data_IF_113308252560
#
_entry.id   IF_113308252560
#
_cell.length_a   1.000
_cell.length_b   1.000
_cell.length_c   1.000
_cell.angle_alpha   90.00
_cell.angle_beta   90.00
_cell.angle_gamma   90.00
#
_symmetry.space_group_name_H-M   'P 1'
#
loop_
_entity.id
_entity.type
_entity.pdbx_description
1 polymer ?
#
# COMPACT_ATOMS: atom_id res chain seq x y z
N UNK A 1 30.87 38.57 4.64
CA UNK A 1 30.05 38.19 5.46
C UNK A 1 29.41 36.81 5.67
N UNK A 2 29.17 36.24 6.45
CA UNK A 2 27.74 35.51 7.10
C UNK A 2 27.36 34.22 6.09
N UNK A 3 28.00 32.79 5.77
CA UNK A 3 27.05 31.92 6.70
C UNK A 3 25.45 31.97 6.06
N UNK A 4 25.27 30.73 5.65
CA UNK A 4 24.36 29.24 6.36
C UNK A 4 24.08 28.32 4.98
N UNK A 5 24.94 26.76 4.91
CA UNK A 5 24.31 25.83 5.67
C UNK A 5 22.83 25.54 6.12
N UNK A 6 21.71 25.33 5.08
CA UNK A 6 21.13 24.16 5.58
C UNK A 6 20.45 23.04 4.07
N UNK A 7 20.72 21.52 4.81
CA UNK A 7 19.92 20.48 4.11
C UNK A 7 19.02 20.93 4.34
N UNK A 8 17.89 21.04 2.71
CA UNK A 8 16.65 19.93 3.00
C UNK A 8 16.63 19.27 1.51
N UNK A 9 17.09 17.88 1.23
CA UNK A 9 16.79 16.93 -0.13
C UNK A 9 15.37 16.56 0.90
N UNK A 10 14.09 17.53 0.23
CA UNK A 10 13.19 16.59 0.88
C UNK A 10 12.58 16.26 -0.57
N UNK A 11 12.41 15.04 -1.02
CA UNK A 11 11.65 14.65 -2.29
C UNK A 11 10.02 15.38 -2.12
N UNK A 12 10.01 16.40 -2.50
CA UNK A 12 8.53 16.86 -2.86
C UNK A 12 7.48 15.44 -3.72
N UNK A 13 7.02 15.34 -3.34
CA UNK A 13 5.80 14.40 -3.84
C UNK A 13 5.69 13.88 -4.92
N UNK A 14 5.78 12.63 -4.34
CA UNK A 14 5.52 11.31 -5.15
C UNK A 14 3.43 10.83 -4.50
N UNK A 15 2.51 12.09 -5.44
CA UNK A 15 1.69 12.39 -5.69
C UNK A 15 0.92 12.54 -6.87
N UNK A 16 2.07 12.58 -7.80
CA UNK A 16 1.35 12.87 -9.20
C UNK A 16 1.27 11.43 -10.10
N UNK A 17 1.81 10.68 -9.28
CA UNK A 17 1.34 8.91 -9.73
C UNK A 17 0.51 8.37 -9.09
N UNK A 18 -0.13 9.55 -8.16
CA UNK A 18 -1.47 8.61 -7.39
C UNK A 18 -2.58 8.50 -8.08
N UNK A 19 -2.62 8.69 -9.36
CA UNK A 19 -4.04 8.17 -10.01
C UNK A 19 -3.97 7.09 -10.68
N UNK A 20 -2.94 6.87 -11.47
CA UNK A 20 -3.09 5.65 -12.55
C UNK A 20 -2.32 4.18 -11.27
N UNK A 21 -1.61 4.51 -10.71
CA UNK A 21 -1.39 3.43 -9.63
C UNK A 21 -2.08 3.17 -8.52
N UNK A 22 -3.97 3.74 -8.84
CA UNK A 22 -4.95 3.56 -7.80
C UNK A 22 -5.29 1.77 -8.43
N UNK A 23 -5.54 1.49 -9.79
CA UNK A 23 -6.12 0.66 -10.06
C UNK A 23 -5.14 -0.32 -9.92
N UNK A 24 -4.19 -1.07 -9.47
CA UNK A 24 -3.19 -2.13 -9.73
C UNK A 24 -3.30 -2.32 -8.04
N UNK A 25 -2.95 -1.62 -6.62
CA UNK A 25 -3.22 -2.00 -5.67
C UNK A 25 -4.23 -1.82 -4.84
N UNK A 26 -5.64 -1.53 -5.81
CA UNK A 26 -6.73 -1.52 -5.10
C UNK A 26 -7.40 -3.40 -5.82
N UNK A 27 -6.80 -3.48 -6.97
CA UNK A 27 -7.18 -5.04 -7.68
C UNK A 27 -6.31 -6.29 -7.06
N UNK A 28 -5.17 -5.67 -6.48
CA UNK A 28 -4.20 -6.76 -5.73
C UNK A 28 -5.23 -7.01 -4.36
N UNK A 29 -5.64 -6.11 -3.27
CA UNK A 29 -6.50 -5.90 -2.45
C UNK A 29 -7.70 -6.60 -2.61
N UNK A 30 -8.21 -6.20 -3.37
CA UNK A 30 -9.44 -6.92 -3.83
C UNK A 30 -9.17 -8.66 -4.01
N UNK A 31 -8.55 -8.99 -4.88
CA UNK A 31 -8.13 -10.11 -4.87
C UNK A 31 -7.88 -11.03 -3.44
N UNK A 32 -7.01 -10.05 -2.59
CA UNK A 32 -6.39 -11.18 -1.34
C UNK A 32 -8.04 -10.76 -0.50
N UNK A 33 -9.27 -9.81 -0.73
CA UNK A 33 -10.08 -9.83 -0.21
C UNK A 33 -11.05 -11.19 -0.77
N UNK A 34 -11.22 -11.62 -1.97
CA UNK A 34 -12.07 -12.39 -2.37
C UNK A 34 -11.50 -13.81 -2.03
N UNK A 35 -9.68 -13.51 -2.17
CA UNK A 35 -9.44 -15.01 -1.79
C UNK A 35 -9.94 -15.43 -0.26
N UNK A 36 -10.08 -14.54 0.73
CA UNK A 36 -10.70 -14.36 2.02
C UNK A 36 -11.95 -14.87 2.66
N UNK A 37 -13.05 -14.28 1.32
CA UNK A 37 -14.36 -14.87 1.10
C UNK A 37 -14.41 -16.06 0.50
N UNK A 38 -13.26 -16.64 0.15
CA UNK A 38 -13.62 -17.92 -0.29
C UNK A 38 -12.50 -19.10 0.43
N UNK A 39 -12.64 -18.69 1.82
CA UNK A 39 -12.20 -19.02 3.11
C UNK A 39 -10.91 -20.01 2.45
N UNK A 40 -10.06 -19.03 1.82
CA UNK A 40 -8.03 -19.61 1.51
C UNK A 40 -7.80 -18.19 2.30
N UNK A 41 -7.47 -18.32 3.53
CA UNK A 41 -7.10 -17.32 4.41
C UNK A 41 -5.47 -17.06 4.17
N UNK A 42 -4.86 -18.74 4.14
CA UNK A 42 -3.41 -18.66 4.20
C UNK A 42 -2.98 -17.88 2.64
N UNK A 43 -3.81 -17.77 1.91
CA UNK A 43 -3.42 -17.27 0.51
C UNK A 43 -3.68 -15.98 0.26
N UNK A 44 -4.14 -15.61 1.35
CA UNK A 44 -4.77 -14.54 1.47
C UNK A 44 -3.68 -13.32 2.18
N UNK A 45 -3.37 -14.21 3.40
CA UNK A 45 -2.37 -13.46 4.15
C UNK A 45 -0.94 -13.81 3.42
N UNK A 46 -0.46 -14.28 2.60
CA UNK A 46 0.45 -14.54 1.89
C UNK A 46 0.70 -13.40 0.98
N UNK A 47 -0.13 -13.37 0.35
CA UNK A 47 -0.50 -12.61 -0.87
C UNK A 47 -0.76 -10.61 -0.23
N UNK A 48 -1.25 -10.37 0.99
CA UNK A 48 -1.21 -9.33 1.74
C UNK A 48 0.06 -8.98 2.43
N UNK A 49 1.07 -10.22 2.74
CA UNK A 49 2.16 -10.04 3.43
C UNK A 49 2.95 -9.48 2.04
N UNK A 50 2.85 -10.60 0.84
CA UNK A 50 4.06 -9.50 -0.35
C UNK A 50 3.21 -8.26 -0.69
N UNK A 51 2.11 -7.62 -0.87
CA UNK A 51 1.70 -6.45 -1.16
C UNK A 51 1.98 -5.35 -0.10
N UNK A 52 2.62 -5.84 1.11
CA UNK A 52 2.97 -4.63 2.15
C UNK A 52 4.64 -4.99 1.95
N UNK A 53 5.36 -6.16 1.51
CA UNK A 53 6.57 -5.69 1.05
C UNK A 53 6.70 -5.31 -0.47
N UNK A 54 6.28 -5.28 -1.57
CA UNK A 54 6.12 -4.63 -2.02
C UNK A 54 5.87 -3.15 -2.29
N UNK A 55 5.05 -3.08 -1.37
CA UNK A 55 4.56 -1.22 -1.10
C UNK A 55 4.99 -1.31 0.30
N UNK A 56 5.80 -0.87 0.78
CA UNK A 56 5.67 -0.08 2.20
C UNK A 56 4.95 1.17 2.62
N UNK A 57 5.16 1.92 1.69
CA UNK A 57 4.78 3.52 1.79
C UNK A 57 3.57 3.27 1.78
N UNK A 58 2.57 2.40 1.03
CA UNK A 58 1.54 2.57 0.52
C UNK A 58 0.65 1.97 1.32
N UNK A 59 -0.70 3.24 1.96
CA UNK A 59 -1.69 3.06 3.42
C UNK A 59 -3.05 2.26 2.33
N UNK A 60 -2.77 1.37 2.71
CA UNK A 60 -4.29 0.60 2.77
C UNK A 60 -5.43 1.35 3.32
N UNK A 61 -6.34 1.63 2.46
CA UNK A 61 -7.57 2.55 2.75
C UNK A 61 -8.37 1.19 3.94
N UNK A 62 -9.20 1.91 5.21
CA UNK A 62 -9.89 1.10 5.73
C UNK A 62 -10.46 0.46 5.52
N UNK A 63 -11.51 0.90 5.12
CA UNK A 63 -12.29 -0.02 4.45
C UNK A 63 -12.26 -1.45 3.64
N UNK A 64 -11.08 -1.37 3.22
CA UNK A 64 -10.33 -2.22 2.46
C UNK A 64 -9.58 -3.27 3.15
N UNK A 65 -8.79 -2.60 4.47
CA UNK A 65 -8.20 -3.24 5.24
C UNK A 65 -9.20 -4.06 6.08
N UNK A 66 -10.70 -3.95 6.13
CA UNK A 66 -11.28 -4.36 6.74
C UNK A 66 -11.71 -5.87 6.69
N UNK A 67 -11.55 -5.86 5.24
CA UNK A 67 -11.98 -7.09 4.22
C UNK A 67 -10.83 -7.93 4.15
N UNK A 68 -9.67 -7.21 3.98
CA UNK A 68 -8.33 -7.95 4.36
C UNK A 68 -7.70 -8.28 4.97
N UNK A 69 -7.97 -7.81 6.22
CA UNK A 69 -7.39 -8.35 7.76
C UNK A 69 -7.36 -9.71 8.05
N UNK A 70 -6.87 -10.14 8.57
CA UNK A 70 -6.54 -11.36 9.38
C UNK A 70 -7.82 -11.83 10.30
N UNK A 71 -8.83 -12.38 10.84
CA UNK A 71 -9.39 -12.41 11.26
C UNK A 71 -9.50 -13.42 12.60
#
# INVERSE_FOLDING_TARGET
MKREAALAQAPAGIAADAQVAIDEPTRELEAIAKLRAGGRHEEADKALAEFRRKRPDYRIPEAMWERVKAR
#
